data_IF_807517111890
#
_entry.id   IF_807517111890
#
_cell.length_a   1.000
_cell.length_b   1.000
_cell.length_c   1.000
_cell.angle_alpha   90.00
_cell.angle_beta   90.00
_cell.angle_gamma   90.00
#
_symmetry.space_group_name_H-M   'P 1'
#
loop_
_entity.id
_entity.type
_entity.pdbx_description
1 polymer ?
#
# COMPACT_ATOMS: atom_id res chain seq x y z
N UNK A 1 22.76 -21.75 -2.40
CA UNK A 1 21.43 -21.74 -1.48
C UNK A 1 21.27 -19.89 -1.65
N UNK A 2 20.95 -19.59 -2.12
CA UNK A 2 19.54 -18.19 -2.04
C UNK A 2 19.73 -17.92 -0.74
N UNK A 3 20.19 -17.28 -0.28
CA UNK A 3 20.19 -17.07 1.47
C UNK A 3 18.98 -15.76 1.69
N UNK A 4 17.60 -16.11 1.63
CA UNK A 4 16.58 -15.15 2.07
C UNK A 4 16.44 -15.02 3.46
N UNK A 5 16.32 -13.44 4.19
CA UNK A 5 15.61 -13.18 5.69
C UNK A 5 13.62 -12.83 5.02
N UNK A 6 12.72 -14.03 5.90
CA UNK A 6 11.65 -13.98 6.15
C UNK A 6 11.51 -13.67 7.14
N UNK A 7 11.02 -12.85 7.81
CA UNK A 7 10.27 -13.24 8.84
C UNK A 7 11.00 -13.46 10.22
N UNK A 8 12.37 -13.39 9.65
CA UNK A 8 13.08 -14.26 10.87
C UNK A 8 13.52 -12.82 11.86
N UNK A 9 13.70 -11.86 11.26
CA UNK A 9 14.06 -10.37 11.87
C UNK A 9 12.89 -9.28 11.99
N UNK A 10 12.19 -9.04 13.17
CA UNK A 10 11.07 -7.76 12.94
C UNK A 10 11.66 -6.32 12.51
N UNK A 11 13.29 -5.76 12.07
CA UNK A 11 13.65 -4.94 10.91
C UNK A 11 12.77 -5.40 9.56
N UNK A 12 12.94 -5.77 9.07
CA UNK A 12 13.08 -6.53 7.80
C UNK A 12 11.51 -6.48 7.18
N UNK A 13 10.25 -6.32 8.31
CA UNK A 13 8.64 -6.33 8.19
C UNK A 13 8.44 -7.83 7.53
N UNK A 14 7.41 -7.56 6.42
CA UNK A 14 6.69 -8.86 5.68
C UNK A 14 7.49 -8.94 4.57
N UNK A 15 8.78 -8.15 3.95
CA UNK A 15 9.32 -8.23 2.89
C UNK A 15 10.23 -9.35 2.45
N UNK A 16 10.17 -10.40 1.70
CA UNK A 16 11.19 -11.25 1.24
C UNK A 16 12.25 -10.73 1.04
N UNK A 17 13.64 -10.29 1.98
CA UNK A 17 14.56 -9.69 1.67
C UNK A 17 15.45 -10.88 0.76
N UNK A 18 16.46 -10.71 -0.18
CA UNK A 18 17.79 -11.84 -0.18
C UNK A 18 18.95 -10.82 0.18
N UNK A 19 19.77 -11.63 1.35
CA UNK A 19 21.50 -11.50 1.94
C UNK A 19 22.44 -11.89 0.95
N UNK A 20 22.34 -11.68 -0.38
CA UNK A 20 23.74 -12.23 -1.06
C UNK A 20 23.55 -10.91 -2.14
N UNK A 21 24.48 -10.15 -2.25
CA UNK A 21 24.54 -8.83 -3.05
C UNK A 21 24.70 -9.27 -4.50
N UNK A 22 25.55 -10.15 -4.48
CA UNK A 22 25.93 -10.51 -6.18
C UNK A 22 24.68 -11.43 -6.71
N UNK A 23 24.37 -12.36 -5.69
CA UNK A 23 23.18 -13.01 -6.22
C UNK A 23 21.74 -11.94 -6.61
N UNK A 24 21.99 -10.97 -5.66
CA UNK A 24 21.05 -9.97 -5.86
C UNK A 24 21.03 -9.19 -7.36
N UNK A 25 22.11 -8.75 -7.51
CA UNK A 25 22.42 -8.57 -8.86
C UNK A 25 22.34 -8.87 -10.03
N UNK A 26 22.88 -10.42 -9.75
CA UNK A 26 22.40 -11.48 -10.73
C UNK A 26 20.94 -11.51 -11.13
N UNK A 27 20.07 -11.61 -10.31
CA UNK A 27 18.62 -12.27 -10.43
C UNK A 27 18.06 -10.77 -10.86
N UNK A 28 18.98 -9.01 -10.60
CA UNK A 28 18.07 -7.81 -11.41
C UNK A 28 18.51 -8.08 -12.31
N UNK A 29 19.65 -8.46 -13.15
CA UNK A 29 20.13 -8.46 -14.61
C UNK A 29 19.50 -9.97 -15.31
N UNK A 30 18.94 -10.41 -15.19
CA UNK A 30 18.04 -11.86 -15.30
C UNK A 30 16.65 -11.90 -15.59
N UNK A 31 15.81 -10.56 -14.32
CA UNK A 31 14.71 -10.12 -14.71
C UNK A 31 14.55 -9.15 -15.06
N UNK A 32 15.65 -7.85 -15.26
CA UNK A 32 14.99 -6.57 -15.94
C UNK A 32 14.34 -6.30 -14.56
N UNK A 33 14.35 -6.42 -13.42
CA UNK A 33 13.91 -5.75 -12.20
C UNK A 33 15.14 -4.79 -11.68
N UNK A 34 14.91 -3.42 -11.14
CA UNK A 34 15.78 -2.85 -10.06
C UNK A 34 15.84 -3.83 -8.67
N UNK A 35 16.78 -3.29 -8.16
CA UNK A 35 17.45 -3.62 -6.72
C UNK A 35 16.41 -2.47 -5.75
N UNK A 36 15.81 -2.81 -4.54
CA UNK A 36 15.94 -1.78 -3.45
C UNK A 36 16.51 -2.57 -2.68
N UNK A 37 18.15 -2.17 -1.92
CA UNK A 37 18.92 -2.22 -1.38
C UNK A 37 18.86 -1.51 -0.40
N UNK A 38 18.56 -2.41 1.00
CA UNK A 38 18.63 -2.02 2.93
C UNK A 38 18.99 -2.02 3.55
N UNK A 39 20.10 -1.37 3.81
CA UNK A 39 21.42 -1.42 5.04
C UNK A 39 20.20 -1.37 5.97
N UNK A 40 20.35 -2.73 6.69
CA UNK A 40 19.69 -2.19 8.25
C UNK A 40 20.28 -3.03 9.37
N UNK A 41 20.49 -2.50 10.65
CA UNK A 41 21.11 -3.12 11.81
C UNK A 41 20.60 -4.31 12.16
N UNK A 42 21.02 -5.54 12.38
CA UNK A 42 20.35 -6.68 12.90
C UNK A 42 20.61 -7.37 14.10
N UNK A 43 20.50 -7.44 15.03
CA UNK A 43 18.90 -6.88 15.71
C UNK A 43 19.69 -5.53 16.12
N UNK A 44 18.44 -4.57 15.83
CA UNK A 44 18.76 -3.13 15.33
C UNK A 44 18.21 -2.20 16.79
N UNK A 45 18.21 -0.93 17.17
CA UNK A 45 17.57 -0.20 17.84
C UNK A 45 16.20 -0.05 17.59
N UNK A 46 15.44 0.77 18.18
CA UNK A 46 13.93 0.77 18.51
C UNK A 46 13.33 1.52 16.51
N UNK A 47 14.06 2.30 16.19
CA UNK A 47 14.10 2.90 14.45
C UNK A 47 14.13 2.07 13.64
N UNK A 48 14.66 1.05 13.86
CA UNK A 48 15.25 -0.20 12.81
C UNK A 48 14.00 -1.05 13.11
N UNK A 49 13.61 -1.47 14.17
CA UNK A 49 12.43 -2.37 14.42
C UNK A 49 11.11 -1.50 14.22
N UNK A 50 10.54 -0.31 14.40
CA UNK A 50 9.64 0.07 13.94
C UNK A 50 9.73 0.77 12.51
N UNK A 51 10.84 0.72 11.66
CA UNK A 51 10.59 0.51 10.05
C UNK A 51 10.47 -0.58 9.76
N UNK A 52 10.99 -1.71 10.11
CA UNK A 52 10.29 -3.04 9.87
C UNK A 52 8.92 -3.09 9.86
N UNK A 53 8.63 -2.41 11.36
CA UNK A 53 6.93 -2.75 12.33
C UNK A 53 5.55 -1.52 11.15
N UNK A 54 6.39 -0.23 10.93
CA UNK A 54 5.42 0.61 10.45
C UNK A 54 5.19 0.76 9.33
N UNK A 55 6.18 0.38 8.24
CA UNK A 55 7.01 0.73 7.10
C UNK A 55 6.86 -0.78 6.11
N UNK A 56 7.68 -1.57 6.77
CA UNK A 56 8.34 -2.77 5.73
C UNK A 56 6.87 -4.02 6.04
N UNK A 57 6.03 -3.71 6.80
CA UNK A 57 4.67 -4.69 7.42
C UNK A 57 3.78 -4.24 6.53
N UNK A 58 3.74 -3.34 5.35
CA UNK A 58 2.50 -2.73 5.72
C UNK A 58 2.49 -3.69 4.22
N UNK A 59 1.11 -4.20 3.63
CA UNK A 59 1.20 -5.63 3.09
C UNK A 59 0.87 -5.27 1.60
N UNK A 60 0.43 -3.54 1.13
CA UNK A 60 0.54 -3.53 -0.50
C UNK A 60 2.10 -2.71 -0.83
N UNK A 61 2.71 -2.32 0.55
CA UNK A 61 3.84 -1.57 0.66
C UNK A 61 5.14 -2.92 0.40
N UNK A 62 5.12 -4.09 1.17
CA UNK A 62 5.72 -4.90 0.53
C UNK A 62 5.33 -5.57 -0.62
N UNK A 63 4.30 -6.13 -0.76
CA UNK A 63 3.97 -6.44 -2.36
C UNK A 63 4.37 -5.98 -3.62
N UNK A 64 4.27 -4.31 -2.93
CA UNK A 64 5.07 -3.59 -4.30
C UNK A 64 6.66 -3.55 -4.27
N UNK A 65 7.00 -3.63 -3.29
CA UNK A 65 8.24 -3.84 -3.01
C UNK A 65 8.91 -5.12 -4.19
N UNK A 66 8.38 -6.39 -3.50
CA UNK A 66 8.68 -7.49 -4.11
C UNK A 66 8.08 -7.92 -6.17
N UNK A 67 7.36 -7.27 -6.05
CA UNK A 67 6.46 -7.12 -7.76
C UNK A 67 7.57 -6.63 -8.34
N UNK A 68 8.09 -5.06 -7.86
CA UNK A 68 8.78 -4.46 -8.68
C UNK A 68 10.23 -3.96 -9.05
N UNK A 69 10.35 -4.71 -7.77
CA UNK A 69 12.18 -4.72 -7.13
C UNK A 69 12.65 -6.03 -6.83
N UNK A 70 13.97 -6.54 -7.35
CA UNK A 70 14.85 -7.12 -6.10
C UNK A 70 15.05 -6.82 -4.83
N UNK A 71 14.32 -7.54 -3.39
CA UNK A 71 14.40 -6.90 -2.34
C UNK A 71 15.94 -7.31 -1.91
N UNK A 72 16.88 -6.62 -1.68
CA UNK A 72 17.91 -6.88 -1.12
C UNK A 72 18.13 -5.82 0.06
N UNK A 73 18.27 -7.12 1.36
CA UNK A 73 19.20 -6.42 2.76
C UNK A 73 20.34 -6.97 2.73
N UNK A 74 21.08 -5.60 3.71
CA UNK A 74 22.56 -6.00 4.08
C UNK A 74 22.55 -5.21 5.53
N UNK A 75 23.37 -6.11 6.42
CA UNK A 75 23.49 -5.90 7.64
C UNK A 75 24.21 -4.92 8.47
N UNK A 76 24.02 -3.71 8.28
CA UNK A 76 25.10 -2.71 8.63
C UNK A 76 25.96 -2.94 9.81
N UNK A 77 25.73 -4.00 10.53
CA UNK A 77 26.60 -4.31 11.95
C UNK A 77 27.24 -5.77 12.17
N UNK A 78 27.06 -6.11 10.63
CA UNK A 78 28.18 -7.68 10.56
C UNK A 78 29.11 -7.37 9.67
N UNK A 79 30.25 -8.49 10.49
CA UNK A 79 31.49 -8.86 9.63
C UNK A 79 31.53 -9.18 8.50
N UNK A 80 32.40 -9.46 7.32
CA UNK A 80 32.28 -10.12 6.42
C UNK A 80 31.65 -9.56 5.62
N UNK A 81 31.37 -10.41 4.49
CA UNK A 81 30.36 -10.00 3.63
C UNK A 81 29.84 -8.43 3.11
N UNK A 82 28.55 -8.60 4.28
CA UNK A 82 27.96 -7.45 4.43
C UNK A 82 28.66 -5.85 4.66
N UNK A 83 29.90 -6.37 5.46
CA UNK A 83 30.87 -4.97 5.98
C UNK A 83 31.58 -5.00 4.78
N UNK A 84 31.87 -5.38 3.71
CA UNK A 84 32.74 -5.41 2.55
C UNK A 84 31.37 -4.46 1.68
N UNK A 85 30.28 -5.05 1.29
CA UNK A 85 29.25 -4.54 0.48
C UNK A 85 28.98 -2.94 1.52
N UNK A 86 28.78 -2.76 2.44
CA UNK A 86 28.31 -1.59 3.87
C UNK A 86 30.18 -0.55 3.12
N UNK A 87 30.97 -1.14 2.79
CA UNK A 87 32.34 -0.01 2.18
C UNK A 87 32.62 0.17 1.41
N UNK A 88 31.61 -0.68 0.22
CA UNK A 88 31.63 -0.55 -1.88
C UNK A 88 30.34 1.11 -1.60
N UNK A 89 29.72 0.80 -1.05
CA UNK A 89 28.64 2.12 -0.67
C UNK A 89 29.14 2.95 -0.18
N UNK A 90 30.08 2.94 1.10
CA UNK A 90 30.86 4.21 1.66
C UNK A 90 29.59 4.33 3.08
N UNK A 91 28.44 3.64 3.35
CA UNK A 91 27.74 3.56 4.90
C UNK A 91 27.98 3.43 5.81
N UNK A 92 27.93 3.95 6.85
CA UNK A 92 28.36 3.60 8.23
C UNK A 92 27.94 2.48 8.68
N UNK A 93 28.84 2.05 9.35
CA UNK A 93 27.78 0.95 10.56
C UNK A 93 27.50 1.30 11.91
N UNK A 94 26.01 0.54 12.24
CA UNK A 94 25.22 0.75 13.19
C UNK A 94 24.89 2.24 13.31
N UNK A 95 24.14 1.92 11.56
CA UNK A 95 23.34 3.31 11.66
C UNK A 95 22.09 2.71 11.38
N UNK A 96 20.94 4.15 11.40
CA UNK A 96 19.55 3.73 11.18
C UNK A 96 19.16 3.61 9.81
N UNK A 97 18.34 2.88 9.58
CA UNK A 97 18.02 2.21 7.85
C UNK A 97 17.96 3.47 6.49
N UNK A 98 18.79 2.73 5.50
CA UNK A 98 19.04 3.52 4.91
C UNK A 98 18.79 2.51 3.26
N UNK A 99 18.00 3.27 2.38
CA UNK A 99 17.16 2.54 1.23
C UNK A 99 18.03 2.93 0.27
N UNK A 100 18.43 2.36 -0.97
CA UNK A 100 19.07 2.64 -1.97
C UNK A 100 18.02 1.87 -3.23
N UNK A 101 18.22 2.85 -4.33
CA UNK A 101 17.36 2.17 -5.64
C UNK A 101 18.60 2.05 -6.47
N UNK A 102 18.62 0.89 -7.10
CA UNK A 102 19.57 0.24 -8.15
C UNK A 102 19.23 -0.14 -9.48
N UNK A 103 19.83 0.65 -10.42
CA UNK A 103 19.45 -0.24 -12.05
C UNK A 103 19.65 -1.73 -11.72
N UNK A 104 19.13 -2.49 -12.77
CA UNK A 104 19.54 -3.70 -12.72
C UNK A 104 21.04 -4.11 -13.45
N UNK A 105 21.91 -2.99 -13.65
CA UNK A 105 23.46 -2.57 -13.16
C UNK A 105 23.99 -2.13 -12.16
N UNK A 106 23.17 -2.56 -11.04
CA UNK A 106 24.05 -1.90 -9.73
C UNK A 106 24.26 -0.51 -9.74
N UNK A 107 23.72 0.70 -10.66
CA UNK A 107 23.80 1.98 -10.38
C UNK A 107 22.89 2.52 -10.07
N UNK A 108 23.05 3.89 -9.00
CA UNK A 108 21.82 4.28 -8.18
C UNK A 108 20.75 5.12 -9.41
N UNK A 109 19.52 4.57 -9.14
CA UNK A 109 18.99 5.54 -10.46
C UNK A 109 18.38 7.26 -9.65
N UNK A 110 17.55 6.84 -8.44
CA UNK A 110 17.77 7.78 -7.38
C UNK A 110 18.32 8.48 -6.23
N UNK A 111 18.61 9.06 -5.58
CA UNK A 111 19.37 9.68 -4.31
C UNK A 111 18.63 8.76 -3.39
N UNK A 112 19.52 8.16 -2.66
CA UNK A 112 18.93 7.10 -1.28
C UNK A 112 18.19 7.82 -0.24
N UNK A 113 17.08 6.79 0.35
CA UNK A 113 16.24 7.23 1.07
C UNK A 113 17.28 6.63 3.01
N UNK A 114 17.70 8.09 3.15
CA UNK A 114 18.08 8.17 4.70
C UNK A 114 17.58 9.21 5.37
N UNK A 115 17.63 9.23 7.22
CA UNK A 115 17.11 10.18 7.94
C UNK A 115 15.48 10.69 7.77
N UNK A 116 14.73 9.64 7.10
CA UNK A 116 13.44 9.66 6.52
C UNK A 116 12.78 8.08 7.16
N UNK A 117 11.74 7.80 7.66
CA UNK A 117 11.49 6.34 8.49
C UNK A 117 10.31 6.04 8.60
N UNK A 118 9.47 6.96 7.91
CA UNK A 118 7.88 7.22 7.53
C UNK A 118 7.83 6.20 6.05
N UNK A 119 6.53 5.46 6.23
CA UNK A 119 6.11 4.30 4.58
C UNK A 119 5.92 5.62 3.80
N UNK A 120 5.26 6.69 3.79
CA UNK A 120 5.13 8.08 2.44
C UNK A 120 6.26 8.41 2.24
N UNK A 121 7.51 8.24 2.70
CA UNK A 121 9.26 8.47 2.73
C UNK A 121 9.51 7.17 1.57
N UNK A 122 9.03 6.13 1.63
CA UNK A 122 9.65 5.10 1.19
C UNK A 122 8.82 4.53 0.05
N UNK A 123 7.39 4.90 -0.09
CA UNK A 123 6.66 4.92 -1.25
C UNK A 123 6.65 6.26 -2.18
N UNK A 124 6.93 6.95 -1.61
CA UNK A 124 7.31 8.11 -2.79
C UNK A 124 8.29 7.82 -3.62
N UNK A 125 9.91 7.60 -2.83
CA UNK A 125 11.14 6.99 -3.48
C UNK A 125 10.90 6.20 -4.13
N UNK A 126 10.33 5.00 -4.33
CA UNK A 126 9.63 3.68 -4.90
C UNK A 126 9.49 4.52 -6.39
N UNK A 127 8.49 5.25 -5.91
CA UNK A 127 6.97 5.84 -7.46
C UNK A 127 7.98 6.55 -8.43
N UNK A 128 9.04 6.91 -7.54
CA UNK A 128 10.32 7.63 -8.56
C UNK A 128 10.98 7.33 -8.88
N UNK A 129 11.78 6.05 -8.14
CA UNK A 129 12.36 5.20 -9.29
C UNK A 129 11.94 4.36 -10.52
N UNK A 130 10.88 4.33 -9.73
CA UNK A 130 9.30 3.54 -11.31
C UNK A 130 10.07 4.65 -12.50
N UNK A 131 9.15 5.50 -12.09
CA UNK A 131 9.26 6.70 -13.40
C UNK A 131 10.35 6.88 -14.01
N UNK A 132 11.32 7.15 -13.34
CA UNK A 132 13.16 7.50 -13.76
C UNK A 132 13.52 6.32 -14.60
N UNK A 133 12.85 4.96 -14.17
CA UNK A 133 13.30 3.57 -15.45
C UNK A 133 12.29 3.64 -15.94
N UNK A 134 11.21 4.82 -16.86
CA UNK A 134 9.99 4.92 -17.16
C UNK A 134 9.07 3.33 -17.22
N UNK A 135 8.86 2.73 -15.96
CA UNK A 135 8.16 1.92 -15.60
C UNK A 135 7.13 2.21 -15.57
N UNK A 136 5.82 1.58 -16.06
CA UNK A 136 4.31 2.02 -15.46
C UNK A 136 4.43 2.14 -13.87
N UNK A 137 3.94 2.87 -13.25
CA UNK A 137 3.41 2.51 -11.82
C UNK A 137 1.71 2.05 -11.72
N UNK A 138 1.83 0.74 -11.03
CA UNK A 138 0.35 -0.26 -10.93
C UNK A 138 -0.63 1.33 -10.21
N UNK A 139 -2.31 1.14 -10.33
CA UNK A 139 -3.43 1.74 -10.37
C UNK A 139 -2.59 1.70 -8.34
N UNK A 140 -3.05 0.56 -8.02
CA UNK A 140 -2.74 -0.06 -6.30
C UNK A 140 -1.85 0.72 -5.95
N UNK A 141 -0.65 0.72 -6.04
CA UNK A 141 0.22 1.25 -5.88
C UNK A 141 0.24 2.92 -5.57
N UNK A 142 -0.94 3.59 -6.55
CA UNK A 142 -1.20 5.04 -6.31
C UNK A 142 -1.87 5.09 -5.57
N UNK A 143 -2.92 4.07 -5.21
CA UNK A 143 -4.04 4.40 -4.20
C UNK A 143 -3.03 3.93 -2.84
N UNK A 144 -2.45 3.42 -2.78
CA UNK A 144 -1.62 3.07 -1.42
C UNK A 144 -1.15 4.57 -0.90
N UNK A 145 -0.74 5.56 -1.66
CA UNK A 145 -0.48 6.59 -1.54
C UNK A 145 -1.80 7.71 -0.18
N UNK A 146 -2.56 7.41 -1.08
CA UNK A 146 -4.51 7.82 -0.27
C UNK A 146 -4.51 7.27 0.88
N UNK A 147 -4.25 6.21 1.30
CA UNK A 147 -4.40 5.49 2.48
C UNK A 147 -3.42 5.69 3.49
N UNK A 148 -2.00 6.13 3.08
CA UNK A 148 -0.91 6.52 3.72
C UNK A 148 -1.04 8.08 3.97
N UNK A 149 -1.98 8.80 3.46
CA UNK A 149 -1.84 10.13 3.85
C UNK A 149 -3.02 10.41 4.61
N UNK A 150 -3.61 9.08 4.89
CA UNK A 150 -5.25 9.21 5.97
C UNK A 150 -4.65 9.08 7.36
N UNK A 151 -3.88 7.57 7.18
CA UNK A 151 -3.10 7.11 8.53
C UNK A 151 -2.27 8.01 8.79
N UNK A 152 -1.50 8.83 8.46
CA UNK A 152 -0.85 9.73 8.77
C UNK A 152 -1.00 11.37 9.21
N UNK A 153 -2.55 11.59 9.15
CA UNK A 153 -2.93 12.72 9.29
C UNK A 153 -2.85 13.86 8.28
N UNK A 154 -1.93 13.93 6.94
CA UNK A 154 -1.77 14.68 5.96
C UNK A 154 -3.13 14.75 5.47
N UNK A 155 -4.15 14.02 5.07
CA UNK A 155 -5.51 14.17 4.66
C UNK A 155 -6.22 15.40 5.49
N UNK A 156 -7.37 16.18 4.66
CA UNK A 156 -8.15 16.62 5.10
C UNK A 156 -9.65 15.85 4.91
N UNK A 157 -10.99 16.13 5.73
CA UNK A 157 -11.85 15.41 6.13
C UNK A 157 -12.85 16.23 5.48
N UNK A 158 -13.70 15.89 5.12
CA UNK A 158 -15.43 16.79 4.65
C UNK A 158 -16.60 15.47 4.99
N UNK A 159 -17.77 16.23 5.49
CA UNK A 159 -18.67 15.64 5.39
C UNK A 159 -20.13 15.59 4.66
N UNK A 160 -20.47 15.45 3.43
CA UNK A 160 -21.48 15.89 2.92
C UNK A 160 -22.91 15.23 2.96
N UNK A 161 -23.99 15.99 3.17
CA UNK A 161 -25.16 15.47 3.28
C UNK A 161 -25.75 15.10 2.10
N UNK A 162 -26.28 14.21 1.50
CA UNK A 162 -26.23 13.64 0.04
C UNK A 162 -28.01 13.25 0.02
N UNK A 163 -28.73 13.24 -1.06
CA UNK A 163 -29.77 12.88 -1.25
C UNK A 163 -30.05 10.91 -1.03
N UNK A 164 -29.36 10.61 -1.57
CA UNK A 164 -28.70 8.59 -1.21
C UNK A 164 -26.89 8.61 -1.23
N UNK A 165 -26.93 8.30 0.22
CA UNK A 165 -25.31 7.93 0.08
C UNK A 165 -24.69 7.28 -0.45
N UNK A 166 -25.41 5.55 -0.78
CA UNK A 166 -24.56 5.12 -2.23
C UNK A 166 -24.76 5.89 -3.32
N UNK A 167 -25.16 6.63 -4.21
CA UNK A 167 -24.75 7.21 -5.23
C UNK A 167 -23.63 8.25 -4.71
N UNK A 168 -23.77 9.20 -3.51
CA UNK A 168 -23.08 10.03 -3.26
C UNK A 168 -21.81 9.73 -2.87
N UNK A 169 -21.12 8.67 -2.52
CA UNK A 169 -19.73 8.01 -2.19
C UNK A 169 -19.22 7.61 -3.99
N UNK A 170 -20.17 7.33 -5.15
CA UNK A 170 -19.29 7.10 -5.98
C UNK A 170 -19.56 8.75 -6.86
N UNK A 171 -20.34 9.85 -6.78
CA UNK A 171 -20.26 10.41 -7.41
C UNK A 171 -19.04 11.35 -6.18
N UNK A 172 -18.75 11.81 -5.20
CA UNK A 172 -17.93 12.38 -4.74
C UNK A 172 -16.59 11.98 -5.22
N UNK A 173 -16.21 10.66 -4.93
CA UNK A 173 -15.23 9.75 -5.33
C UNK A 173 -14.26 10.32 -7.34
N UNK A 174 -15.01 10.78 -7.69
CA UNK A 174 -14.85 11.43 -9.20
C UNK A 174 -14.38 11.90 -9.07
N UNK A 175 -14.10 13.06 -7.99
CA UNK A 175 -13.00 14.25 -8.00
C UNK A 175 -11.72 14.22 -7.36
N UNK A 176 -10.44 14.23 -8.25
CA UNK A 176 -9.38 13.77 -8.31
C UNK A 176 -8.87 13.93 -6.84
N UNK A 177 -9.33 14.74 -6.38
CA UNK A 177 -8.72 15.03 -5.08
C UNK A 177 -9.17 13.92 -3.65
N UNK A 178 -9.95 13.12 -4.40
CA UNK A 178 -10.20 12.68 -3.09
C UNK A 178 -9.76 11.27 -3.06
N UNK A 179 -9.59 10.65 -1.81
CA UNK A 179 -8.93 10.14 -1.65
C UNK A 179 -9.84 8.35 -1.05
N UNK A 180 -10.65 8.78 0.16
CA UNK A 180 -11.99 7.67 0.42
C UNK A 180 -12.90 8.62 0.47
N UNK A 181 -13.81 7.52 0.87
CA UNK A 181 -15.45 8.26 0.85
C UNK A 181 -16.50 6.92 1.81
N UNK A 182 -17.35 7.15 2.51
CA UNK A 182 -17.70 6.41 3.83
C UNK A 182 -18.60 6.99 4.05
N UNK A 183 -20.20 5.87 3.15
CA UNK A 183 -21.02 6.08 3.78
C UNK A 183 -21.77 5.94 4.81
N UNK A 184 -22.55 7.06 5.80
CA UNK A 184 -23.03 7.29 7.25
C UNK A 184 -24.24 8.12 6.94
N UNK A 185 -24.42 8.35 8.57
CA UNK A 185 -25.61 8.83 9.14
C UNK A 185 -25.15 10.02 10.08
N UNK A 186 -25.43 10.77 10.10
CA UNK A 186 -25.46 12.30 10.73
C UNK A 186 -26.71 12.89 11.13
N UNK A 187 -27.04 13.02 11.93
CA UNK A 187 -28.35 13.82 12.64
C UNK A 187 -30.10 13.27 12.06
N UNK A 188 -29.14 11.51 11.63
CA UNK A 188 -30.47 11.14 10.75
C UNK A 188 -30.43 11.47 9.43
N UNK A 189 -29.95 12.23 8.80
CA UNK A 189 -29.12 12.32 7.81
C UNK A 189 -28.56 11.41 6.97
N UNK A 190 -28.91 11.18 5.17
CA UNK A 190 -27.50 10.13 4.67
C UNK A 190 -26.63 11.26 4.48
N UNK A 191 -25.09 10.91 4.79
CA UNK A 191 -23.62 11.62 4.35
C UNK A 191 -22.72 10.25 3.95
N UNK A 192 -22.02 11.19 3.48
CA UNK A 192 -20.51 10.55 3.02
C UNK A 192 -19.15 12.00 3.58
N UNK A 193 -18.94 10.55 4.46
CA UNK A 193 -17.82 11.07 4.96
C UNK A 193 -16.22 11.38 3.57
N UNK A 194 -15.36 12.39 3.51
CA UNK A 194 -14.33 11.82 2.15
C UNK A 194 -13.36 12.29 2.76
N UNK A 195 -12.59 11.57 3.19
CA UNK A 195 -11.19 12.42 3.24
C UNK A 195 -10.27 12.42 1.80
N UNK A 196 -9.65 13.96 1.62
CA UNK A 196 -9.08 14.21 0.40
C UNK A 196 -7.42 14.85 0.26
N UNK A 197 -7.03 14.82 -0.18
CA UNK A 197 -5.26 15.45 -0.68
C UNK A 197 -5.54 17.01 -0.75
N UNK A 198 -5.02 17.58 0.28
CA UNK A 198 -5.11 19.17 0.41
C UNK A 198 -3.90 19.89 -0.42
N UNK A 199 -3.12 18.52 -0.86
CA UNK A 199 -1.89 19.20 -2.15
C UNK A 199 -2.56 19.40 -3.58
N UNK A 200 -3.96 18.77 -3.90
CA UNK A 200 -4.64 18.59 -4.71
C UNK A 200 -5.81 19.69 -5.20
N UNK A 201 -6.72 19.64 -3.70
CA UNK A 201 -7.65 20.81 -3.78
C UNK A 201 -8.27 21.47 -2.40
N UNK A 202 -8.38 22.21 -2.14
CA UNK A 202 -8.45 22.61 -0.70
C UNK A 202 -10.30 22.62 -0.82
N UNK A 203 -10.68 22.66 0.43
CA UNK A 203 -12.28 22.68 1.06
C UNK A 203 -13.00 23.26 0.25
N UNK A 204 -12.89 24.55 0.14
CA UNK A 204 -14.06 25.43 -1.10
C UNK A 204 -14.11 24.83 -2.12
N UNK A 205 -13.26 24.38 -2.98
CA UNK A 205 -12.98 23.93 -4.05
C UNK A 205 -14.03 22.73 -4.31
N UNK A 206 -13.31 21.26 -2.95
CA UNK A 206 -14.60 20.38 -2.82
C UNK A 206 -15.87 20.81 -2.54
N UNK A 207 -16.29 21.73 -1.67
CA UNK A 207 -17.60 21.71 -1.59
C UNK A 207 -18.22 22.26 -2.17
N UNK A 208 -18.01 23.24 -3.58
CA UNK A 208 -17.95 24.05 -4.34
C UNK A 208 -18.68 22.56 -5.31
N UNK A 209 -18.03 21.89 -5.63
CA UNK A 209 -18.10 20.36 -6.48
C UNK A 209 -19.24 19.51 -5.97
N UNK A 210 -19.26 19.27 -4.67
CA UNK A 210 -20.49 18.82 -3.72
C UNK A 210 -21.18 19.25 -3.91
N UNK A 211 -21.45 21.16 -3.90
CA UNK A 211 -22.76 21.67 -4.18
C UNK A 211 -23.32 21.62 -5.73
N UNK A 212 -22.73 22.01 -6.44
CA UNK A 212 -22.72 21.55 -8.08
C UNK A 212 -23.59 19.59 -8.44
N UNK A 213 -23.30 18.91 -7.43
CA UNK A 213 -24.00 17.66 -7.25
C UNK A 213 -25.16 17.36 -6.80
N UNK A 214 -25.31 18.67 -6.12
CA UNK A 214 -26.49 19.04 -5.26
C UNK A 214 -26.40 18.24 -3.86
N UNK A 215 -25.60 18.39 -3.19
CA UNK A 215 -24.94 17.53 -2.23
C UNK A 215 -24.73 19.16 -0.86
N UNK A 216 -25.13 18.95 0.39
CA UNK A 216 -24.39 20.07 1.06
C UNK A 216 -23.60 20.00 2.05
N UNK A 217 -22.46 20.85 2.61
CA UNK A 217 -21.72 20.30 3.17
C UNK A 217 -22.14 20.64 4.84
N UNK A 218 -22.00 19.26 5.81
CA UNK A 218 -22.67 19.23 6.48
C UNK A 218 -21.32 19.06 8.05
N UNK A 219 -21.57 19.53 9.00
CA UNK A 219 -20.60 19.71 10.22
C UNK A 219 -20.29 17.69 10.50
N UNK A 220 -21.43 16.65 10.43
CA UNK A 220 -20.67 15.64 10.40
C UNK A 220 -20.69 15.27 11.84
N UNK A 221 -21.51 15.88 12.68
CA UNK A 221 -21.68 15.79 14.07
C UNK A 221 -22.34 14.45 14.33
N UNK A 222 -21.92 13.42 15.38
CA UNK A 222 -22.38 11.98 15.17
C UNK A 222 -22.09 11.05 14.39
N UNK A 223 -21.35 11.55 13.53
CA UNK A 223 -21.24 10.39 12.40
C UNK A 223 -21.25 9.27 12.66
N UNK A 224 -22.06 8.12 12.07
CA UNK A 224 -22.41 6.28 12.07
C UNK A 224 -22.17 6.12 11.14
N UNK A 225 -21.17 4.76 10.53
CA UNK A 225 -20.91 4.67 9.45
C UNK A 225 -21.93 3.44 9.29
N UNK A 226 -22.77 3.67 7.92
CA UNK A 226 -23.55 2.53 7.56
C UNK A 226 -22.82 0.76 7.55
N UNK A 227 -24.22 0.56 7.53
CA UNK A 227 -23.88 -1.61 7.77
C UNK A 227 -23.26 -1.84 5.99
N UNK A 228 -23.69 -1.04 5.07
CA UNK A 228 -23.65 -1.10 3.98
C UNK A 228 -22.77 -0.28 2.70
N UNK A 229 -22.21 0.36 3.66
CA UNK A 229 -20.93 1.36 3.00
C UNK A 229 -20.13 0.09 1.55
N UNK A 230 -19.95 1.74 0.63
CA UNK A 230 -19.26 0.75 -0.79
C UNK A 230 -20.20 -0.16 -0.95
N UNK A 231 -21.79 -0.01 -1.46
CA UNK A 231 -22.69 -0.42 -1.93
C UNK A 231 -22.29 -1.16 -3.28
N UNK A 232 -21.27 -1.09 -3.91
CA UNK A 232 -21.19 -1.93 -5.18
C UNK A 232 -19.98 -2.94 -5.08
N UNK A 233 -19.17 -2.52 -4.05
CA UNK A 233 -18.45 -3.57 -3.67
C UNK A 233 -19.16 -4.59 -2.63
N UNK A 234 -20.03 -4.02 -1.69
CA UNK A 234 -20.78 -5.31 -0.77
C UNK A 234 -21.51 -6.36 -2.12
N UNK A 235 -22.15 -5.91 -2.91
CA UNK A 235 -22.67 -6.66 -4.10
C UNK A 235 -21.82 -7.31 -4.87
N UNK A 236 -20.34 -7.25 -4.87
CA UNK A 236 -19.75 -8.01 -5.74
C UNK A 236 -18.26 -9.24 -5.37
N UNK A 237 -18.06 -10.03 -5.85
CA UNK A 237 -16.57 -10.75 -5.20
C UNK A 237 -15.55 -9.96 -4.80
N UNK A 238 -15.61 -8.49 -4.78
CA UNK A 238 -14.40 -7.93 -4.19
C UNK A 238 -14.95 -8.02 -2.44
N UNK A 239 -16.03 -8.29 -2.15
CA UNK A 239 -16.38 -7.98 -0.91
C UNK A 239 -15.90 -9.30 -0.12
N UNK A 240 -15.18 -10.08 -0.38
CA UNK A 240 -13.95 -11.13 0.30
C UNK A 240 -13.02 -10.38 0.18
N UNK A 241 -12.28 -9.56 -0.49
CA UNK A 241 -10.92 -9.29 -0.60
C UNK A 241 -10.81 -8.60 0.71
N UNK A 242 -9.83 -8.84 1.25
CA UNK A 242 -9.00 -7.59 2.00
C UNK A 242 -8.60 -6.18 1.09
N UNK A 243 -9.83 -4.92 1.42
CA UNK A 243 -9.16 -4.08 0.59
C UNK A 243 -8.98 -2.59 1.92
N UNK A 244 -8.24 -1.95 1.17
CA UNK A 244 -7.96 -0.67 1.46
C UNK A 244 -8.92 0.24 1.63
N UNK A 245 -9.03 1.70 2.17
CA UNK A 245 -9.72 2.50 1.74
C UNK A 245 -9.88 3.23 0.57
N UNK A 246 -8.70 3.59 0.41
CA UNK A 246 -8.38 3.59 -0.86
C UNK A 246 -9.17 3.00 -2.36
N UNK A 247 -8.72 1.41 -2.22
CA UNK A 247 -8.86 0.63 -2.91
C UNK A 247 -10.22 0.85 -2.94
N UNK A 248 -11.17 0.20 -2.05
CA UNK A 248 -12.68 -0.14 -1.76
C UNK A 248 -13.25 1.21 -2.42
N UNK A 249 -13.00 2.42 -2.17
CA UNK A 249 -13.50 3.42 -2.86
C UNK A 249 -13.51 3.69 -4.25
N UNK A 250 -11.99 3.70 -4.67
CA UNK A 250 -11.77 3.50 -6.46
C UNK A 250 -12.92 2.05 -7.17
N UNK A 251 -12.60 1.08 -6.39
CA UNK A 251 -13.60 -0.53 -6.96
C UNK A 251 -15.38 -0.13 -6.62
N UNK A 252 -15.18 0.82 -5.71
CA UNK A 252 -17.12 0.92 -5.27
C UNK A 252 -17.32 2.05 -6.31
N UNK A 253 -16.47 3.20 -7.24
CA UNK A 253 -16.79 3.66 -8.43
C UNK A 253 -16.93 3.17 -9.34
N UNK A 254 -15.77 1.98 -9.84
CA UNK A 254 -15.54 1.54 -11.38
C UNK A 254 -16.39 0.45 -11.65
N UNK A 255 -17.38 -0.18 -10.42
CA UNK A 255 -18.27 -1.47 -10.91
C UNK A 255 -19.38 -1.03 -11.56
N UNK A 256 -20.43 0.11 -11.12
CA UNK A 256 -21.37 0.97 -12.34
C UNK A 256 -21.15 1.02 -13.17
N UNK A 257 -20.10 1.61 -13.37
CA UNK A 257 -19.53 1.77 -14.80
C UNK A 257 -19.25 1.35 -15.69
N UNK A 258 -18.58 -0.37 -14.55
CA UNK A 258 -18.03 -1.36 -16.18
C UNK A 258 -16.80 -0.78 -16.41
N UNK A 259 -15.88 0.16 -15.30
CA UNK A 259 -14.87 0.39 -15.64
C UNK A 259 -13.64 -0.28 -15.01
N UNK A 260 -13.15 -1.90 -15.62
CA UNK A 260 -12.27 -2.35 -15.28
C UNK A 260 -12.01 -2.67 -13.58
N UNK A 261 -12.69 -2.79 -12.41
CA UNK A 261 -12.40 -2.73 -11.20
C UNK A 261 -10.88 -2.68 -10.94
N UNK A 262 -10.84 -4.69 -11.52
CA UNK A 262 -9.49 -5.30 -11.17
C UNK A 262 -7.95 -4.51 -11.16
N UNK A 263 -8.20 -3.28 -12.11
CA UNK A 263 -6.93 -2.73 -12.10
C UNK A 263 -6.72 -2.19 -10.72
N UNK A 264 -6.89 -1.80 -9.66
CA UNK A 264 -7.09 -1.18 -8.40
C UNK A 264 -6.53 -2.60 -7.54
N UNK A 265 -6.75 -3.16 -7.80
CA UNK A 265 -5.81 -4.68 -6.88
C UNK A 265 -4.74 -5.01 -6.88
N UNK A 266 -3.87 -4.98 -6.23
CA UNK A 266 -2.23 -5.88 -6.21
C UNK A 266 -2.70 -7.65 -6.66
N UNK A 267 -1.21 -8.07 -7.17
CA UNK A 267 -1.06 -9.05 -7.72
C UNK A 267 -1.91 -10.60 -6.72
N UNK A 268 -1.39 -10.27 -5.57
CA UNK A 268 -1.81 -11.31 -4.40
C UNK A 268 -3.86 -11.36 -4.90
N UNK A 269 -3.90 -9.91 -4.52
CA UNK A 269 -5.65 -9.45 -4.49
C UNK A 269 -6.27 -10.01 -5.59
N UNK A 270 -5.31 -9.84 -6.87
CA UNK A 270 -5.74 -10.37 -8.41
C UNK A 270 -6.30 -12.00 -8.49
N UNK A 271 -4.88 -12.62 -7.43
CA UNK A 271 -4.43 -14.30 -8.19
C UNK A 271 -5.77 -14.67 -6.99
N UNK A 272 -5.98 -14.00 -5.52
CA UNK A 272 -7.18 -14.41 -5.27
C UNK A 272 -8.40 -14.46 -5.53
N UNK A 273 -8.59 -13.22 -5.94
CA UNK A 273 -10.33 -13.28 -7.05
C UNK A 273 -10.29 -14.20 -7.83
N UNK A 274 -9.17 -14.08 -8.18
CA UNK A 274 -9.13 -15.05 -9.72
C UNK A 274 -9.53 -16.50 -9.31
N UNK A 275 -8.75 -17.09 -8.15
CA UNK A 275 -8.56 -18.70 -7.77
C UNK A 275 -10.37 -19.30 -7.72
N UNK A 276 -11.28 -18.65 -7.86
CA UNK A 276 -12.73 -18.35 -7.40
C UNK A 276 -12.70 -19.54 -5.83
N UNK A 277 -12.15 -19.33 -4.66
CA UNK A 277 -12.01 -19.99 -4.24
C UNK A 277 -12.37 -18.88 -2.69
N UNK A 278 -12.32 -17.55 -2.97
CA UNK A 278 -12.89 -16.51 -1.73
C UNK A 278 -14.03 -16.90 -0.46
N UNK A 279 -14.91 -17.42 -1.38
CA UNK A 279 -15.93 -17.65 -0.27
C UNK A 279 -15.01 -18.61 0.66
N UNK A 280 -14.43 -19.63 0.40
CA UNK A 280 -13.97 -20.50 1.47
C UNK A 280 -12.87 -20.40 2.57
N UNK A 281 -12.31 -19.22 1.86
CA UNK A 281 -10.99 -18.41 2.57
C UNK A 281 -11.30 -17.28 3.44
N UNK A 282 -12.38 -16.67 3.18
CA UNK A 282 -12.69 -15.22 3.33
C UNK A 282 -14.31 -14.92 3.72
N UNK A 283 -14.96 -14.22 4.24
CA UNK A 283 -15.59 -13.93 4.46
C UNK A 283 -16.77 -12.67 3.75
N UNK A 284 -17.88 -12.42 3.63
CA UNK A 284 -18.57 -11.69 2.52
C UNK A 284 -18.53 -9.80 2.82
N UNK A 285 -17.51 -9.53 4.29
CA UNK A 285 -17.39 -8.50 4.70
C UNK A 285 -15.84 -8.55 5.21
N UNK A 286 -15.39 -9.22 4.50
CA UNK A 286 -13.26 -8.96 4.91
C UNK A 286 -13.27 -7.89 4.37
N UNK A 287 -13.65 -7.10 3.17
CA UNK A 287 -13.34 -5.83 2.43
C UNK A 287 -13.58 -4.59 3.93
N UNK A 288 -14.76 -4.47 4.77
CA UNK A 288 -14.87 -3.65 5.43
C UNK A 288 -14.11 -3.67 6.80
N UNK A 289 -12.97 -4.99 6.92
CA UNK A 289 -12.47 -5.51 8.65
C UNK A 289 -11.33 -4.50 8.02
N UNK A 290 -10.82 -4.22 9.70
CA UNK A 290 -9.27 -4.21 9.38
C UNK A 290 -8.09 -4.73 8.42
N UNK A 291 -7.88 -3.89 7.69
CA UNK A 291 -7.20 -4.09 6.10
C UNK A 291 -6.01 -5.20 6.80
N UNK A 292 -5.06 -4.39 7.30
CA UNK A 292 -3.94 -5.54 7.98
C UNK A 292 -4.14 -6.91 8.75
N UNK A 293 -5.24 -6.94 9.55
CA UNK A 293 -5.66 -8.17 9.77
C UNK A 293 -6.28 -9.14 9.12
N UNK A 294 -7.06 -8.49 8.11
CA UNK A 294 -7.95 -9.47 7.02
C UNK A 294 -7.25 -9.96 5.94
N UNK A 295 -6.10 -8.78 5.68
CA UNK A 295 -4.94 -9.28 4.49
C UNK A 295 -4.31 -10.63 5.12
N UNK A 296 -4.16 -10.56 6.60
CA UNK A 296 -3.17 -11.66 7.52
C UNK A 296 -4.10 -12.89 7.69
N UNK A 297 -4.86 -12.62 7.58
CA UNK A 297 -5.86 -14.01 7.93
C UNK A 297 -6.75 -14.37 6.71
N UNK A 298 -6.61 -14.26 5.39
CA UNK A 298 -6.94 -14.35 4.26
C UNK A 298 -5.09 -15.56 3.59
N UNK A 299 -4.03 -14.63 3.71
CA UNK A 299 -3.21 -14.74 3.55
C UNK A 299 -2.76 -16.59 4.19
N UNK A 300 -3.40 -16.68 5.51
CA UNK A 300 -2.69 -17.56 6.42
C UNK A 300 -4.28 -18.98 5.82
N UNK A 301 -5.41 -17.95 5.22
CA UNK A 301 -6.22 -19.10 5.30
C UNK A 301 -5.94 -20.18 3.73
N UNK A 302 -5.10 -19.45 2.88
CA UNK A 302 -4.87 -20.01 2.02
C UNK A 302 -3.85 -21.23 2.13
N UNK A 303 -4.32 -22.79 1.31
CA UNK A 303 -3.33 -23.60 1.92
C UNK A 303 -1.99 -23.65 0.71
N UNK A 304 -0.79 -23.20 1.46
CA UNK A 304 0.48 -23.50 0.61
C UNK A 304 0.24 -24.78 0.02
N UNK A 305 -0.25 -24.36 -1.04
CA UNK A 305 0.20 -25.73 -2.40
C UNK A 305 1.47 -26.78 -1.96
N UNK A 306 1.58 -27.21 -2.03
CA UNK A 306 2.87 -28.26 -1.60
C UNK A 306 4.38 -27.30 -2.37
N UNK A 307 5.32 -26.87 -1.85
CA UNK A 307 6.29 -27.20 -1.73
C UNK A 307 6.95 -28.78 -1.78
N UNK A 308 6.31 -28.67 -2.98
CA UNK A 308 7.14 -30.67 -3.89
C UNK A 308 8.12 -29.97 -4.19
N UNK A 309 9.82 -29.58 -3.72
CA UNK A 309 10.77 -29.91 -3.86
C UNK A 309 11.09 -31.18 -3.67
N UNK A 310 11.46 -32.26 -4.61
CA UNK A 310 12.05 -33.32 -4.55
C UNK A 310 13.47 -32.81 -5.64
#
# INVERSE_FOLDING_TARGET
MIKTSFREHRELGEVAWLRDYDAALGKAAASGKPVLLLFQEIPGCSTCVNFGHDVLANPLLAELIEDRFVPLAIYNNQPGRDAEVLRYFGEPAWNNPVVHFLSPSGQDIVPKLANRYDPIGLHGKILTALEALGQDVPEYARLLRGDLLVEYGLSRQLVFETPCFWSGETTLAQHPAVLTTEAGWSGGEEVVRVHFDPALSDASALEAFAVDEGFAPSAGTNFETDKATQYYVSSSPFAFLPLSAAQRTRINLAIPYRDGPERFLSPHQHGWLSSGHLAKWSTKRAYQGDFHRQWKQLRDAIPTSGASVT
#
